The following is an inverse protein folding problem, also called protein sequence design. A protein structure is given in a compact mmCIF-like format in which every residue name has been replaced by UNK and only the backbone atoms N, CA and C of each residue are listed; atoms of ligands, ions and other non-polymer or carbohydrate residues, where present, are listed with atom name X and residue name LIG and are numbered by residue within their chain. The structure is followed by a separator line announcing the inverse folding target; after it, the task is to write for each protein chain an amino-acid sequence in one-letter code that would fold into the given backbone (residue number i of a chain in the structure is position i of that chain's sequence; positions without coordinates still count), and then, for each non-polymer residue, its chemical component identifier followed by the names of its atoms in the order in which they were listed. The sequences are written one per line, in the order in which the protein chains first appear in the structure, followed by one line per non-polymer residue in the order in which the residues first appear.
data_IF_380006838421
#
_entry.id   IF_380006838421
#
_cell.length_a   1.000
_cell.length_b   1.000
_cell.length_c   1.000
_cell.angle_alpha   90.00
_cell.angle_beta   90.00
_cell.angle_gamma   90.00
#
_symmetry.space_group_name_H-M   'P 1'
#
loop_
_entity.id
_entity.type
_entity.pdbx_description
1 polymer ?
#
# COMPACT_ATOMS: atom_id res chain seq x y z
N UNK A 1 -3.24 -37.90 -0.31
CA UNK A 1 -4.40 -36.46 0.81
C UNK A 1 -5.06 -35.65 0.70
N UNK A 2 -6.46 -36.64 0.89
CA UNK A 2 -7.31 -36.07 0.02
C UNK A 2 -8.14 -34.74 0.82
N UNK A 3 -7.59 -33.86 0.68
CA UNK A 3 -7.83 -32.58 1.13
C UNK A 3 -9.65 -32.25 1.09
N UNK A 4 -9.99 -32.13 1.96
CA UNK A 4 -11.40 -31.52 1.86
C UNK A 4 -11.80 -30.76 0.40
N UNK A 5 -12.18 -31.51 -0.59
CA UNK A 5 -12.54 -30.72 -1.78
C UNK A 5 -13.98 -30.41 -1.04
N UNK A 6 -14.70 -28.83 -1.51
CA UNK A 6 -15.65 -27.80 -1.09
C UNK A 6 -16.97 -28.51 -1.76
N UNK A 7 -17.21 -29.89 -1.09
CA UNK A 7 -18.27 -30.08 -2.78
C UNK A 7 -19.64 -29.24 -2.60
N UNK A 8 -19.89 -28.81 -1.58
CA UNK A 8 -21.52 -28.13 -1.24
C UNK A 8 -21.36 -26.89 -2.10
N UNK A 9 -20.28 -26.03 -1.98
CA UNK A 9 -20.46 -24.53 -2.18
C UNK A 9 -21.40 -24.59 -3.68
N UNK A 10 -21.79 -25.68 -4.59
CA UNK A 10 -22.93 -25.11 -5.84
C UNK A 10 -24.21 -25.51 -5.86
N UNK A 11 -23.87 -26.89 -4.26
CA UNK A 11 -25.43 -27.33 -4.36
C UNK A 11 -26.33 -26.40 -3.21
N UNK A 12 -25.99 -25.57 -2.75
CA UNK A 12 -26.62 -24.85 -1.76
C UNK A 12 -26.34 -23.32 -2.20
N UNK A 13 -25.58 -22.97 -3.37
CA UNK A 13 -25.82 -21.43 -3.95
C UNK A 13 -26.68 -21.19 -4.39
N UNK A 14 -27.71 -20.17 -4.00
CA UNK A 14 -28.66 -19.49 -4.73
C UNK A 14 -27.96 -18.12 -5.80
N UNK A 15 -28.08 -18.24 -6.60
CA UNK A 15 -27.99 -17.15 -7.61
C UNK A 15 -28.91 -16.17 -7.53
N UNK A 16 -28.99 -15.31 -6.84
CA UNK A 16 -29.91 -14.14 -6.61
C UNK A 16 -29.02 -13.22 -8.05
N UNK A 17 -30.22 -12.90 -8.40
CA UNK A 17 -30.40 -11.88 -9.59
C UNK A 17 -29.64 -10.55 -9.86
N UNK A 18 -28.23 -10.65 -10.63
CA UNK A 18 -27.93 -9.18 -10.75
C UNK A 18 -26.11 -9.53 -10.74
N UNK A 19 -25.97 -8.82 -11.63
CA UNK A 19 -24.33 -8.58 -12.04
C UNK A 19 -23.28 -9.01 -11.21
N UNK A 20 -23.80 -8.12 -9.73
CA UNK A 20 -22.73 -8.34 -8.57
C UNK A 20 -22.63 -10.03 -8.40
N UNK A 21 -23.86 -10.62 -8.17
CA UNK A 21 -24.20 -11.55 -8.03
C UNK A 21 -23.47 -12.87 -8.60
N UNK A 22 -23.51 -12.61 -9.80
CA UNK A 22 -22.61 -13.29 -11.63
C UNK A 22 -21.27 -12.85 -10.90
N UNK A 23 -20.95 -11.59 -10.70
CA UNK A 23 -19.47 -11.69 -11.00
C UNK A 23 -18.84 -12.34 -8.91
N UNK A 24 -19.18 -12.27 -7.78
CA UNK A 24 -19.32 -13.15 -6.75
C UNK A 24 -19.29 -14.40 -6.71
N UNK A 25 -20.18 -14.97 -7.33
CA UNK A 25 -20.08 -16.65 -8.17
C UNK A 25 -19.28 -16.66 -9.18
N UNK A 26 -19.05 -16.33 -10.12
CA UNK A 26 -17.87 -16.49 -11.18
C UNK A 26 -16.16 -16.53 -10.26
N UNK A 27 -15.99 -15.28 -9.10
CA UNK A 27 -14.83 -15.86 -8.09
C UNK A 27 -14.98 -16.99 -7.13
N UNK A 28 -16.32 -17.56 -7.06
CA UNK A 28 -16.09 -18.02 -5.99
C UNK A 28 -15.82 -19.44 -7.58
N UNK A 29 -16.26 -19.93 -8.02
CA UNK A 29 -15.90 -20.56 -8.98
C UNK A 29 -14.15 -21.27 -9.35
N UNK A 30 -13.70 -19.58 -9.89
CA UNK A 30 -12.49 -19.38 -10.11
C UNK A 30 -11.45 -20.22 -9.19
N UNK A 31 -11.64 -19.64 -7.56
CA UNK A 31 -11.07 -20.23 -6.54
C UNK A 31 -11.86 -21.41 -6.22
N UNK A 32 -12.48 -22.05 -6.91
CA UNK A 32 -12.89 -23.53 -6.64
C UNK A 32 -11.92 -23.91 -7.42
N UNK A 33 -11.80 -24.01 -8.21
CA UNK A 33 -11.34 -24.63 -9.54
C UNK A 33 -9.83 -24.74 -9.80
N UNK A 34 -9.20 -23.27 -9.19
CA UNK A 34 -7.52 -23.06 -8.63
C UNK A 34 -7.32 -24.05 -7.84
N UNK A 35 -7.77 -23.43 -6.58
CA UNK A 35 -7.65 -24.32 -5.00
C UNK A 35 -7.30 -25.50 -4.76
N UNK A 36 -8.23 -26.39 -6.13
CA UNK A 36 -9.17 -27.52 -5.69
C UNK A 36 -8.34 -28.47 -6.69
N UNK A 37 -7.88 -27.89 -8.06
CA UNK A 37 -6.99 -28.59 -9.03
C UNK A 37 -5.85 -28.37 -9.55
N UNK A 38 -5.47 -26.97 -9.25
CA UNK A 38 -4.48 -26.17 -9.91
C UNK A 38 -2.81 -27.23 -10.08
N UNK A 39 -3.12 -28.21 -8.58
CA UNK A 39 -1.60 -28.92 -8.63
C UNK A 39 -1.91 -30.41 -9.44
N UNK A 40 -2.94 -30.42 -9.77
CA UNK A 40 -3.23 -31.79 -10.76
C UNK A 40 -2.88 -31.42 -12.46
N UNK A 41 -2.46 -32.76 -12.66
CA UNK A 41 -1.66 -32.86 -13.95
C UNK A 41 -2.90 -32.58 -15.24
N UNK A 42 -4.18 -32.43 -14.79
CA UNK A 42 -4.99 -32.28 -15.46
C UNK A 42 -5.81 -31.05 -15.62
N UNK A 43 -5.33 -30.29 -15.17
CA UNK A 43 -5.50 -28.90 -14.46
C UNK A 43 -6.01 -28.25 -15.53
N UNK A 44 -5.21 -28.25 -16.81
CA UNK A 44 -5.43 -27.71 -18.45
C UNK A 44 -6.26 -28.11 -19.09
N UNK A 45 -6.45 -29.82 -19.24
CA UNK A 45 -7.83 -30.04 -19.93
C UNK A 45 -8.95 -30.39 -18.72
N UNK A 46 -8.98 -29.84 -17.55
CA UNK A 46 -10.19 -29.68 -16.84
C UNK A 46 -10.81 -27.91 -17.20
N UNK A 47 -9.84 -26.99 -17.20
CA UNK A 47 -9.97 -25.53 -17.88
C UNK A 47 -10.50 -25.63 -19.31
N UNK A 48 -9.79 -26.26 -19.75
CA UNK A 48 -9.95 -26.64 -21.44
C UNK A 48 -11.66 -27.34 -21.98
N UNK A 49 -11.83 -28.15 -20.78
CA UNK A 49 -13.13 -29.12 -20.92
C UNK A 49 -14.58 -27.92 -20.85
N UNK A 50 -13.93 -26.86 -19.17
CA UNK A 50 -15.29 -26.00 -19.17
C UNK A 50 -15.44 -25.00 -19.79
N UNK A 51 -14.33 -24.24 -20.96
CA UNK A 51 -14.34 -23.49 -21.56
C UNK A 51 -15.11 -23.82 -23.18
N UNK A 52 -14.71 -24.90 -23.49
CA UNK A 52 -15.58 -25.77 -24.34
C UNK A 52 -17.01 -25.96 -24.21
N UNK A 53 -17.49 -25.96 -22.66
CA UNK A 53 -18.76 -26.53 -22.47
C UNK A 53 -19.72 -24.90 -22.48
N UNK A 54 -18.74 -23.91 -22.05
CA UNK A 54 -19.42 -22.71 -21.85
C UNK A 54 -19.41 -22.38 -23.25
N UNK A 55 -18.23 -22.16 -24.47
CA UNK A 55 -18.64 -21.82 -25.82
C UNK A 55 -19.95 -22.74 -26.66
N UNK A 56 -20.05 -23.34 -26.03
CA UNK A 56 -21.31 -24.47 -26.79
C UNK A 56 -22.57 -24.03 -26.29
N UNK A 57 -22.28 -23.51 -24.92
CA UNK A 57 -24.19 -23.55 -23.99
C UNK A 57 -24.83 -22.67 -24.78
N UNK A 58 -25.78 -23.19 -25.27
CA UNK A 58 -27.12 -22.50 -25.79
C UNK A 58 -27.78 -21.10 -25.33
N UNK A 59 -27.25 -20.64 -24.42
CA UNK A 59 -27.26 -19.38 -23.42
C UNK A 59 -26.50 -18.23 -24.05
N UNK A 60 -25.32 -18.65 -24.38
CA UNK A 60 -24.35 -17.74 -25.15
C UNK A 60 -24.53 -17.07 -26.15
N UNK A 61 -24.80 -16.14 -26.74
CA UNK A 61 -25.55 -15.40 -27.91
C UNK A 61 -23.89 -15.13 -28.34
N UNK A 62 -23.69 -15.19 -29.63
CA UNK A 62 -22.65 -14.34 -30.58
C UNK A 62 -21.99 -12.89 -29.98
N UNK A 63 -22.90 -12.39 -29.28
CA UNK A 63 -22.06 -10.94 -28.93
C UNK A 63 -21.11 -11.44 -27.24
N UNK A 64 -21.60 -12.07 -26.99
CA UNK A 64 -21.42 -12.98 -25.46
C UNK A 64 -19.98 -13.25 -26.02
N UNK A 65 -20.09 -14.49 -26.90
CA UNK A 65 -18.65 -14.94 -27.59
C UNK A 65 -17.84 -14.12 -28.04
N UNK A 66 -17.83 -13.38 -28.87
CA UNK A 66 -17.12 -12.40 -29.16
C UNK A 66 -16.63 -11.50 -27.93
N UNK A 67 -16.85 -10.81 -26.53
CA UNK A 67 -16.56 -10.26 -25.94
C UNK A 67 -15.66 -11.35 -25.23
N UNK A 68 -16.13 -12.85 -25.13
CA UNK A 68 -15.00 -13.90 -24.40
C UNK A 68 -13.95 -13.97 -25.29
N UNK A 69 -13.66 -14.21 -26.44
CA UNK A 69 -12.83 -14.07 -27.70
C UNK A 69 -12.54 -12.51 -26.80
N UNK A 70 -12.77 -11.52 -26.96
CA UNK A 70 -11.98 -9.92 -27.04
C UNK A 70 -11.39 -9.94 -25.56
N UNK A 71 -11.54 -10.59 -24.32
CA UNK A 71 -11.59 -11.09 -23.07
C UNK A 71 -10.21 -11.48 -22.99
N UNK A 72 -10.14 -12.94 -23.50
CA UNK A 72 -9.20 -14.06 -23.73
C UNK A 72 -8.01 -13.24 -24.55
N UNK A 73 -8.23 -12.41 -25.54
CA UNK A 73 -6.93 -12.05 -26.33
C UNK A 73 -6.41 -10.78 -25.39
N UNK A 74 -7.23 -10.24 -24.92
CA UNK A 74 -6.57 -9.16 -23.87
C UNK A 74 -6.12 -9.77 -22.51
N UNK A 75 -6.73 -11.00 -21.81
CA UNK A 75 -5.53 -11.62 -21.16
C UNK A 75 -4.32 -12.26 -21.42
N UNK A 76 -3.84 -12.76 -22.77
CA UNK A 76 -2.90 -13.63 -23.41
C UNK A 76 -1.86 -12.42 -23.65
N UNK A 77 -2.15 -11.14 -23.85
CA UNK A 77 -1.60 -9.90 -24.30
C UNK A 77 -1.17 -9.73 -22.90
N UNK A 78 -2.09 -9.72 -21.99
CA UNK A 78 -1.43 -9.55 -20.78
C UNK A 78 -0.13 -10.19 -19.99
N UNK A 79 -0.21 -11.37 -20.18
CA UNK A 79 0.80 -12.50 -19.58
C UNK A 79 1.58 -12.47 -20.76
N UNK A 80 1.65 -12.19 -22.38
CA UNK A 80 3.20 -11.87 -23.07
C UNK A 80 3.72 -10.82 -22.53
N UNK A 81 2.95 -9.53 -22.15
CA UNK A 81 3.62 -8.43 -21.87
C UNK A 81 4.37 -8.54 -20.77
N UNK A 82 3.59 -9.13 -19.32
CA UNK A 82 4.56 -9.25 -17.71
C UNK A 82 5.79 -10.72 -18.16
N UNK A 83 5.74 -11.68 -19.16
CA UNK A 83 6.62 -12.02 -19.60
C UNK A 83 7.66 -11.49 -20.02
N UNK A 84 7.37 -10.24 -21.46
CA UNK A 84 8.75 -9.55 -21.74
C UNK A 84 8.97 -8.63 -20.68
N UNK A 85 8.23 -7.82 -19.92
CA UNK A 85 8.54 -7.14 -18.67
C UNK A 85 9.63 -7.95 -17.93
N UNK A 86 9.53 -8.76 -17.79
CA UNK A 86 10.37 -9.98 -16.64
C UNK A 86 11.39 -10.15 -17.36
N UNK A 87 11.63 -10.64 -18.49
CA UNK A 87 12.75 -10.62 -19.71
C UNK A 87 13.16 -9.48 -19.45
N UNK A 88 12.75 -8.11 -19.84
CA UNK A 88 13.52 -7.27 -19.80
C UNK A 88 14.22 -6.95 -18.19
N UNK A 89 13.46 -6.90 -17.07
CA UNK A 89 14.01 -6.97 -15.24
C UNK A 89 15.30 -7.70 -15.17
N UNK A 90 15.04 -9.07 -15.72
CA UNK A 90 16.00 -10.06 -15.63
C UNK A 90 17.45 -9.44 -16.84
N UNK A 91 17.33 -9.08 -17.84
CA UNK A 91 18.36 -8.35 -18.86
C UNK A 91 19.42 -7.20 -18.27
N UNK A 92 18.14 -6.44 -17.36
CA UNK A 92 18.94 -5.21 -16.63
C UNK A 92 19.20 -5.75 -15.39
N UNK A 93 19.09 -6.78 -14.34
CA UNK A 93 19.73 -7.44 -13.33
C UNK A 93 20.75 -8.46 -13.92
N UNK A 94 21.00 -8.78 -14.66
CA UNK A 94 21.97 -9.39 -15.59
C UNK A 94 23.50 -8.18 -15.78
N UNK A 95 22.88 -6.75 -16.02
CA UNK A 95 23.83 -5.93 -16.64
C UNK A 95 25.15 -5.79 -15.36
N UNK A 96 25.18 -6.10 -14.59
CA UNK A 96 26.49 -5.85 -13.74
C UNK A 96 27.01 -6.75 -13.44
N UNK A 97 27.04 -8.03 -14.24
CA UNK A 97 28.51 -9.23 -14.13
C UNK A 97 28.29 -9.84 -14.88
N UNK A 98 28.84 -8.43 -16.36
CA UNK A 98 29.75 -10.17 -17.25
C UNK A 98 31.11 -9.07 -17.34
N UNK A 99 32.11 -8.70 -16.43
CA UNK A 99 33.06 -8.54 -17.17
C UNK A 99 33.17 -9.53 -18.52
N UNK A 100 34.00 -8.59 -19.65
CA UNK A 100 34.16 -8.08 -20.94
C UNK A 100 35.14 -9.01 -21.51
N UNK A 101 34.43 -10.61 -21.33
CA UNK A 101 35.33 -11.83 -21.79
C UNK A 101 35.20 -12.20 -23.44
N UNK A 102 36.50 -11.40 -23.57
CA UNK A 102 36.99 -11.68 -25.29
C UNK A 102 35.79 -12.05 -26.29
N UNK A 103 35.90 -11.37 -26.90
CA UNK A 103 35.21 -11.61 -28.66
C UNK A 103 36.27 -12.85 -28.94
N UNK A 104 35.20 -14.04 -29.87
CA UNK A 104 36.01 -15.47 -29.96
C UNK A 104 36.76 -15.18 -31.47
N UNK A 105 36.64 -14.14 -31.88
CA UNK A 105 37.08 -14.22 -33.20
C UNK A 105 38.50 -13.42 -33.34
N UNK A 106 38.66 -12.70 -32.27
CA UNK A 106 40.54 -12.45 -32.51
C UNK A 106 41.74 -13.21 -32.62
N UNK A 107 41.71 -13.62 -34.24
CA UNK A 107 43.09 -14.40 -34.15
C UNK A 107 44.38 -13.91 -33.72
N UNK A 108 44.42 -15.02 -31.71
CA UNK A 108 45.82 -14.69 -31.51
C UNK A 108 46.83 -15.09 -32.05
N UNK A 109 47.38 -14.51 -33.19
CA UNK A 109 49.09 -15.13 -33.77
C UNK A 109 49.47 -15.07 -32.59
N UNK A 110 50.56 -16.23 -32.64
CA UNK A 110 52.06 -16.24 -31.97
C UNK A 110 52.69 -15.34 -30.99
N UNK A 111 53.03 -16.30 -29.66
CA UNK A 111 54.20 -16.33 -29.43
C UNK A 111 54.20 -17.18 -28.26
N UNK A 112 54.45 -18.69 -28.34
CA UNK A 112 54.97 -19.75 -27.57
C UNK A 112 56.00 -19.19 -26.86
N UNK A 113 55.82 -18.32 -25.47
CA UNK A 113 57.19 -18.05 -24.93
C UNK A 113 57.11 -19.31 -23.72
N UNK A 114 58.57 -19.37 -24.00
CA UNK A 114 58.88 -20.60 -23.14
C UNK A 114 58.77 -20.27 -21.42
N UNK A 115 57.80 -20.73 -20.64
CA UNK A 115 57.47 -20.19 -19.79
C UNK A 115 57.97 -21.46 -18.34
N UNK A 116 59.39 -20.89 -17.42
CA UNK A 116 60.18 -21.46 -16.82
C UNK A 116 59.25 -21.92 -15.67
N UNK A 117 59.69 -23.33 -14.94
CA UNK A 117 58.89 -24.13 -14.08
C UNK A 117 58.56 -23.15 -12.54
N UNK A 118 59.42 -21.99 -12.77
CA UNK A 118 59.47 -20.97 -11.21
C UNK A 118 58.36 -19.91 -11.74
N UNK A 119 58.14 -19.67 -12.75
CA UNK A 119 57.15 -18.76 -13.02
C UNK A 119 56.07 -19.71 -13.01
N UNK A 120 55.97 -20.24 -13.44
CA UNK A 120 54.81 -21.63 -13.44
C UNK A 120 54.34 -21.85 -11.79
N UNK A 121 55.06 -21.71 -11.14
CA UNK A 121 54.67 -22.09 -9.83
C UNK A 121 54.33 -21.08 -9.33
N UNK A 122 54.61 -19.50 -9.18
CA UNK A 122 54.34 -18.39 -9.01
C UNK A 122 52.96 -17.85 -9.41
N UNK A 123 52.60 -18.41 -10.89
CA UNK A 123 51.12 -18.27 -10.96
C UNK A 123 50.50 -18.77 -10.27
N UNK A 124 50.55 -20.69 -9.90
CA UNK A 124 49.52 -21.08 -9.52
C UNK A 124 50.06 -20.86 -8.14
N UNK A 125 50.64 -19.92 -7.72
CA UNK A 125 50.46 -19.60 -5.77
C UNK A 125 49.74 -18.36 -6.04
N UNK A 126 49.82 -17.82 -7.31
CA UNK A 126 48.84 -16.29 -7.58
C UNK A 126 47.22 -16.63 -7.34
N UNK A 127 47.25 -17.43 -8.15
CA UNK A 127 45.60 -18.43 -8.05
C UNK A 127 45.11 -18.97 -7.00
N UNK A 128 45.71 -19.88 -6.22
CA UNK A 128 45.15 -20.05 -5.07
C UNK A 128 45.01 -18.77 -4.44
N UNK A 129 45.83 -18.04 -4.06
CA UNK A 129 45.56 -16.53 -2.63
C UNK A 129 44.35 -16.13 -3.63
N UNK A 130 44.11 -15.69 -5.01
CA UNK A 130 43.04 -15.26 -5.60
C UNK A 130 41.95 -15.56 -5.11
N UNK A 131 41.78 -17.43 -5.30
CA UNK A 131 40.41 -18.34 -4.85
C UNK A 131 40.31 -17.86 -3.86
N UNK A 132 41.68 -18.27 -2.68
CA UNK A 132 40.65 -17.72 -1.18
C UNK A 132 40.25 -16.73 -0.88
N UNK A 133 40.82 -15.72 -1.59
CA UNK A 133 40.27 -14.10 -1.29
C UNK A 133 38.67 -14.12 -2.25
N UNK A 134 38.25 -14.41 -3.08
CA UNK A 134 37.07 -14.97 -3.75
C UNK A 134 36.18 -15.71 -2.80
N UNK A 135 36.47 -17.02 -2.28
CA UNK A 135 35.70 -17.88 -1.37
C UNK A 135 35.61 -17.03 0.24
N UNK A 136 36.44 -16.13 0.69
CA UNK A 136 36.31 -15.31 2.10
C UNK A 136 35.34 -14.26 1.47
N UNK A 137 35.34 -13.36 0.47
CA UNK A 137 33.97 -12.31 -0.13
C UNK A 137 32.55 -13.56 -0.37
N UNK A 138 32.89 -14.72 -0.69
CA UNK A 138 31.62 -15.62 -1.05
C UNK A 138 30.97 -15.67 0.42
N UNK A 139 31.77 -15.98 1.41
CA UNK A 139 31.30 -16.58 2.50
C UNK A 139 30.89 -15.20 3.64
N UNK A 140 31.53 -14.00 3.70
CA UNK A 140 30.93 -12.66 3.90
C UNK A 140 29.86 -12.11 3.06
N UNK A 141 29.41 -12.33 1.97
CA UNK A 141 28.40 -11.98 1.34
C UNK A 141 27.21 -12.81 1.52
N UNK A 142 27.71 -14.42 2.23
CA UNK A 142 26.32 -15.36 2.50
C UNK A 142 25.97 -14.70 3.94
N UNK A 143 27.14 -14.14 5.02
CA UNK A 143 26.78 -13.66 6.33
C UNK A 143 25.76 -12.58 6.20
N UNK A 144 26.19 -11.83 5.18
CA UNK A 144 25.31 -10.35 4.85
C UNK A 144 23.90 -10.81 4.42
N UNK A 145 23.77 -11.92 3.40
CA UNK A 145 22.56 -12.34 2.89
C UNK A 145 21.37 -12.96 4.26
N UNK A 146 22.43 -13.37 5.05
CA UNK A 146 21.48 -14.53 6.26
C UNK A 146 20.92 -13.49 7.21
N UNK A 147 22.20 -12.13 7.59
CA UNK A 147 21.59 -10.97 8.34
C UNK A 147 20.34 -10.52 7.63
N UNK A 148 20.41 -10.28 6.15
CA UNK A 148 19.48 -9.65 5.93
C UNK A 148 18.26 -9.92 6.19
N UNK A 149 17.62 -11.40 5.28
CA UNK A 149 16.95 -12.65 5.81
C UNK A 149 16.41 -12.75 7.33
N UNK A 150 17.25 -12.67 8.43
CA UNK A 150 17.07 -12.82 9.75
C UNK A 150 16.14 -11.43 10.00
N UNK A 151 16.58 -10.32 9.45
CA UNK A 151 16.11 -9.21 9.64
C UNK A 151 14.75 -8.80 9.22
N UNK A 152 14.39 -9.24 7.88
CA UNK A 152 13.45 -9.60 7.10
C UNK A 152 12.21 -10.01 8.23
N UNK A 153 12.62 -11.64 8.87
CA UNK A 153 11.64 -12.38 9.46
C UNK A 153 11.47 -11.61 11.10
N UNK A 154 12.16 -10.94 11.56
CA UNK A 154 11.94 -10.32 12.52
C UNK A 154 11.63 -8.97 12.37
N UNK A 155 11.37 -8.69 11.14
CA UNK A 155 9.95 -7.04 10.88
C UNK A 155 8.85 -7.77 10.57
N UNK A 156 8.84 -8.82 9.72
CA UNK A 156 7.13 -9.58 9.55
C UNK A 156 6.82 -10.21 10.46
N UNK A 157 7.61 -11.06 12.14
CA UNK A 157 6.91 -11.05 12.69
C UNK A 157 6.53 -10.13 13.77
N UNK A 158 7.51 -8.78 13.47
CA UNK A 158 6.75 -7.12 14.41
C UNK A 158 5.31 -6.92 13.85
N UNK A 159 5.68 -6.99 12.40
CA UNK A 159 4.52 -6.56 11.45
C UNK A 159 3.46 -7.71 11.92
N UNK A 160 3.36 -8.56 12.08
CA UNK A 160 2.29 -10.17 12.35
C UNK A 160 1.99 -9.86 14.34
N UNK A 161 2.81 -9.55 14.72
CA UNK A 161 2.74 -9.36 15.86
C UNK A 161 1.64 -8.07 16.16
N UNK A 162 1.88 -6.95 15.61
CA UNK A 162 1.17 -5.76 15.74
C UNK A 162 0.26 -5.67 15.06
N UNK A 163 -0.21 -6.81 13.46
CA UNK A 163 -1.37 -7.23 13.12
C UNK A 163 -2.40 -7.35 13.76
N UNK A 164 -1.98 -8.45 14.95
CA UNK A 164 -2.69 -8.76 15.43
C UNK A 164 -3.36 -8.28 16.85
N UNK A 165 -2.21 -6.93 17.14
CA UNK A 165 -2.82 -6.00 18.11
C UNK A 165 -3.65 -5.01 17.40
N UNK A 166 -3.84 -5.40 16.33
CA UNK A 166 -5.05 -3.54 15.17
C UNK A 166 -6.51 -4.31 15.62
N UNK A 167 -7.34 -4.39 17.14
CA UNK A 167 -8.49 -4.66 17.27
C UNK A 167 -9.25 -4.51 16.05
N UNK A 168 -9.57 -5.56 15.35
CA UNK A 168 -10.40 -5.50 14.11
C UNK A 168 -11.35 -4.50 14.56
N UNK A 169 -12.23 -4.19 15.71
CA UNK A 169 -12.98 -3.20 15.53
C UNK A 169 -12.94 -2.11 15.97
N UNK A 170 -11.72 -1.65 16.53
CA UNK A 170 -11.02 -0.37 16.51
C UNK A 170 -10.67 0.44 15.25
N UNK A 171 -10.47 -0.78 14.00
CA UNK A 171 -9.61 -0.52 13.13
C UNK A 171 -10.98 -0.83 12.00
N UNK A 172 -11.77 -0.86 11.91
CA UNK A 172 -13.29 -0.84 11.68
C UNK A 172 -14.06 0.13 11.99
N UNK A 173 -13.93 0.54 13.26
CA UNK A 173 -14.04 2.21 13.81
C UNK A 173 -13.94 3.36 13.32
N UNK A 174 -12.54 2.87 13.25
CA UNK A 174 -11.61 4.38 12.68
C UNK A 174 -12.08 4.07 11.27
N UNK A 175 -12.24 3.36 10.12
CA UNK A 175 -12.67 3.18 8.82
C UNK A 175 -13.71 3.55 8.12
N UNK A 176 -14.87 3.24 9.24
CA UNK A 176 -16.37 3.77 9.50
C UNK A 176 -16.07 5.90 9.90
N UNK A 177 -15.38 5.66 10.97
CA UNK A 177 -15.16 7.42 11.06
C UNK A 177 -14.50 7.94 10.16
N UNK A 178 -13.87 7.54 9.11
CA UNK A 178 -13.17 8.20 7.90
C UNK A 178 -14.18 7.90 6.76
N UNK A 179 -15.04 7.62 6.48
CA UNK A 179 -16.18 7.21 5.79
C UNK A 179 -15.92 6.52 4.91
N UNK A 180 -15.02 5.32 5.03
CA UNK A 180 -15.29 4.08 4.21
C UNK A 180 -16.14 3.03 5.09
N UNK A 181 -17.46 3.22 4.02
CA UNK A 181 -18.29 2.27 4.32
C UNK A 181 -17.92 1.15 3.66
N UNK A 182 -17.81 -0.50 3.79
CA UNK A 182 -17.71 -1.17 4.09
C UNK A 182 -18.96 -1.78 3.23
N UNK A 183 -19.12 -1.59 1.95
CA UNK A 183 -20.37 -2.04 1.02
C UNK A 183 -19.92 -3.49 1.08
N UNK A 184 -20.48 -4.46 2.23
CA UNK A 184 -20.43 -6.02 2.32
C UNK A 184 -19.23 -6.29 3.41
N UNK A 185 -19.47 -6.05 4.42
CA UNK A 185 -19.60 -7.38 5.57
C UNK A 185 -20.37 -7.71 5.55
N UNK A 186 -20.91 -9.12 5.23
CA UNK A 186 -22.04 -10.23 5.50
C UNK A 186 -22.41 -10.33 6.88
N UNK A 187 -22.46 -9.59 7.86
CA UNK A 187 -22.39 -9.76 9.30
C UNK A 187 -23.84 -8.94 9.86
N UNK A 188 -24.83 -9.71 10.58
CA UNK A 188 -25.97 -9.21 10.72
C UNK A 188 -25.80 -7.97 12.11
N UNK A 189 -25.93 -6.62 11.44
CA UNK A 189 -25.81 -5.81 11.95
C UNK A 189 -26.96 -4.94 13.54
N UNK A 190 -26.81 -5.51 14.40
CA UNK A 190 -28.23 -5.76 15.49
C UNK A 190 -28.31 -3.96 15.45
N UNK A 191 -29.61 -3.83 14.23
CA UNK A 191 -30.24 -2.96 14.96
C UNK A 191 -31.11 -2.63 16.06
N UNK A 192 -30.07 -1.12 16.77
CA UNK A 192 -30.38 -0.47 17.58
C UNK A 192 -31.64 0.28 17.44
N UNK A 193 -32.52 0.49 17.76
CA UNK A 193 -33.58 0.95 17.48
C UNK A 193 -33.75 2.90 18.35
N UNK A 194 -33.64 3.71 17.46
CA UNK A 194 -33.92 5.03 18.06
C UNK A 194 -34.46 5.84 16.62
N UNK A 195 -35.58 6.59 17.15
CA UNK A 195 -35.89 7.18 16.10
C UNK A 195 -34.89 8.77 15.66
N UNK A 196 -34.63 8.85 14.70
CA UNK A 196 -33.94 9.97 13.88
C UNK A 196 -32.96 9.03 12.82
N UNK A 197 -32.77 8.30 12.43
CA UNK A 197 -32.58 7.43 11.04
C UNK A 197 -32.51 8.55 10.04
N UNK A 198 -31.20 8.82 9.66
CA UNK A 198 -30.82 9.93 8.92
C UNK A 198 -31.01 8.95 7.52
N UNK A 199 -31.95 9.52 6.34
CA UNK A 199 -32.24 8.71 5.43
C UNK A 199 -30.55 8.31 4.82
N UNK A 200 -30.82 7.22 3.93
CA UNK A 200 -29.50 6.35 3.52
C UNK A 200 -28.66 7.53 2.35
N UNK A 201 -27.58 7.50 3.03
CA UNK A 201 -26.75 8.71 2.11
C UNK A 201 -26.49 10.20 2.61
N UNK A 202 -27.36 10.66 3.73
CA UNK A 202 -27.02 11.66 4.66
C UNK A 202 -26.51 11.06 6.13
N UNK A 203 -25.14 12.15 6.20
CA UNK A 203 -24.59 12.06 7.84
C UNK A 203 -25.64 12.63 8.75
N UNK A 204 -25.23 12.73 9.70
CA UNK A 204 -25.82 12.92 11.06
C UNK A 204 -25.04 14.64 11.10
N UNK A 205 -25.65 15.43 11.79
CA UNK A 205 -25.35 16.66 11.82
C UNK A 205 -23.82 16.98 12.63
N UNK A 206 -23.97 15.59 13.75
CA UNK A 206 -22.86 15.76 14.79
C UNK A 206 -21.86 14.61 13.57
N UNK A 207 -22.15 13.80 12.87
CA UNK A 207 -21.14 13.25 12.70
C UNK A 207 -20.58 14.45 10.93
N UNK A 208 -21.36 15.04 10.23
CA UNK A 208 -20.70 16.02 8.88
C UNK A 208 -19.72 17.05 10.16
N UNK A 209 -20.53 17.61 11.52
CA UNK A 209 -19.42 18.47 11.92
C UNK A 209 -17.73 17.84 12.73
N UNK A 210 -18.09 16.66 12.98
CA UNK A 210 -16.60 15.58 12.90
C UNK A 210 -15.97 15.74 12.20
N UNK A 211 -16.19 15.29 10.72
CA UNK A 211 -15.81 15.66 9.53
C UNK A 211 -15.09 16.71 8.86
N UNK A 212 -16.18 17.92 9.33
CA UNK A 212 -15.30 19.44 8.86
C UNK A 212 -13.91 19.54 10.03
N UNK A 213 -14.15 19.17 11.43
CA UNK A 213 -13.11 19.34 12.31
C UNK A 213 -11.66 18.28 11.89
N UNK A 214 -12.22 17.19 11.20
CA UNK A 214 -10.83 16.83 10.85
C UNK A 214 -10.08 17.28 9.74
N UNK A 215 -11.35 17.59 8.61
CA UNK A 215 -10.15 18.59 7.62
C UNK A 215 -9.87 19.70 8.31
N UNK A 216 -10.25 20.46 9.14
CA UNK A 216 -9.53 21.25 9.46
C UNK A 216 -8.28 21.12 9.90
N UNK A 217 -8.02 20.10 10.85
CA UNK A 217 -6.98 19.82 11.57
C UNK A 217 -6.34 19.15 10.44
N UNK A 218 -6.00 18.32 9.83
CA UNK A 218 -5.90 18.08 8.67
C UNK A 218 -5.12 18.79 7.46
N UNK A 219 -5.98 20.43 7.43
CA UNK A 219 -4.96 21.38 6.86
C UNK A 219 -4.10 22.21 7.26
N UNK A 220 -4.42 22.16 8.74
CA UNK A 220 -3.68 23.03 9.81
C UNK A 220 -2.22 21.81 9.85
N UNK A 221 -2.14 20.39 10.02
CA UNK A 221 -0.95 19.48 9.98
C UNK A 221 -0.58 19.52 9.02
N UNK A 222 -1.09 19.61 7.78
CA UNK A 222 0.10 20.24 6.41
C UNK A 222 0.64 21.20 6.95
N UNK A 223 -0.12 22.30 7.12
CA UNK A 223 0.81 23.91 6.37
C UNK A 223 1.97 23.40 7.59
N UNK A 224 1.83 23.22 8.85
CA UNK A 224 2.30 22.90 10.11
C UNK A 224 3.85 21.86 9.44
N UNK A 225 3.81 20.73 8.60
CA UNK A 225 4.75 20.09 8.09
C UNK A 225 5.58 20.83 7.25
N UNK A 226 4.07 21.93 7.00
CA UNK A 226 5.36 22.86 5.05
C UNK A 226 5.97 23.70 6.30
N UNK A 227 5.62 24.25 7.01
CA UNK A 227 6.38 25.39 7.83
C UNK A 227 8.01 24.86 8.13
N UNK A 228 7.38 23.28 8.80
CA UNK A 228 8.87 22.84 9.48
C UNK A 228 9.96 21.89 8.30
N UNK A 229 9.36 22.04 7.07
CA UNK A 229 9.96 21.80 5.82
C UNK A 229 10.66 22.84 5.44
N UNK A 230 10.12 24.04 5.53
CA UNK A 230 10.70 25.41 4.43
C UNK A 230 11.44 25.95 5.59
N UNK A 231 11.67 26.31 6.41
CA UNK A 231 12.33 26.60 7.65
C UNK A 231 13.33 26.11 7.88
N UNK A 232 14.67 26.80 7.41
CA UNK A 232 16.27 26.49 7.83
C UNK A 232 16.07 26.36 9.24
N UNK A 233 17.82 25.96 9.19
CA UNK A 233 18.41 25.63 10.27
C UNK A 233 18.49 26.77 11.33
N UNK A 234 18.99 27.92 10.33
CA UNK A 234 19.55 29.12 11.25
C UNK A 234 18.45 29.67 11.46
N UNK A 235 17.11 29.68 10.94
CA UNK A 235 15.56 30.14 11.23
C UNK A 235 14.90 29.49 12.13
N UNK A 236 15.38 28.26 12.73
CA UNK A 236 14.57 27.34 13.53
C UNK A 236 14.52 27.96 15.10
N UNK A 237 15.40 28.60 15.87
CA UNK A 237 15.11 29.40 17.01
C UNK A 237 14.35 30.12 16.64
N UNK A 238 14.29 31.07 16.37
CA UNK A 238 13.57 32.43 15.52
C UNK A 238 12.13 32.00 15.64
N UNK A 239 11.48 30.90 14.16
CA UNK A 239 10.49 30.44 14.21
C UNK A 239 10.26 30.15 15.15
N UNK A 240 10.49 28.71 16.21
CA UNK A 240 10.12 28.58 17.83
C UNK A 240 9.68 29.66 18.86
N UNK A 241 10.38 30.56 18.36
CA UNK A 241 10.18 31.67 19.45
C UNK A 241 8.64 32.35 19.22
N UNK A 242 8.23 32.70 17.99
CA UNK A 242 6.66 33.14 17.38
C UNK A 242 5.80 31.62 17.54
N UNK A 243 6.45 30.02 17.36
CA UNK A 243 5.36 29.70 17.44
C UNK A 243 5.03 29.49 18.78
N UNK A 244 5.93 29.69 19.71
CA UNK A 244 5.51 29.93 21.56
C UNK A 244 4.64 30.64 21.41
N UNK A 245 5.01 32.51 20.89
CA UNK A 245 4.19 33.49 21.01
C UNK A 245 2.54 32.83 20.73
N UNK A 246 3.10 32.46 19.41
CA UNK A 246 1.26 32.69 18.87
C UNK A 246 0.43 31.47 19.29
N UNK A 247 1.21 30.43 19.96
CA UNK A 247 0.40 29.76 21.02
C UNK A 247 -0.10 30.05 22.25
N UNK A 248 0.99 31.01 22.88
CA UNK A 248 0.46 31.37 24.23
C UNK A 248 -1.03 32.81 23.77
N UNK A 249 -0.84 33.34 22.69
CA UNK A 249 -2.17 33.61 21.99
C UNK A 249 -3.39 33.16 21.75
N UNK A 250 -3.46 32.23 21.62
CA UNK A 250 -4.58 30.83 21.33
C UNK A 250 -5.30 30.48 22.14
N UNK A 251 -4.81 30.50 23.93
CA UNK A 251 -4.11 29.52 24.82
C UNK A 251 -5.51 30.73 25.43
N UNK A 252 -4.77 32.12 25.20
CA UNK A 252 -6.02 33.15 25.88
C UNK A 252 -7.31 33.08 25.33
N UNK A 253 -7.43 33.37 24.10
CA UNK A 253 -8.54 33.13 23.02
C UNK A 253 -9.29 32.10 23.42
N UNK A 254 -8.89 30.94 23.28
CA UNK A 254 -9.52 29.59 23.85
C UNK A 254 -10.26 29.36 24.91
N UNK A 255 -9.20 30.53 26.21
CA UNK A 255 -9.78 30.08 27.82
C UNK A 255 -11.10 31.31 27.65
N UNK A 256 -11.19 32.07 26.68
CA UNK A 256 -12.46 33.28 26.47
C UNK A 256 -13.78 33.08 26.01
N UNK A 257 -13.53 31.77 25.58
CA UNK A 257 -14.68 30.76 24.52
C UNK A 257 -15.50 29.85 25.63
N UNK A 258 -16.58 29.71 25.78
CA UNK A 258 -17.60 28.98 26.37
C UNK A 258 -17.85 27.60 25.21
N UNK A 259 -18.81 27.01 26.06
CA UNK A 259 -18.91 25.78 25.44
C UNK A 259 -19.51 25.80 23.78
N UNK A 260 -19.37 25.06 22.50
CA UNK A 260 -19.83 25.76 21.07
C UNK A 260 -21.32 24.85 21.28
N UNK A 261 -21.86 25.71 20.47
CA UNK A 261 -23.14 25.46 20.57
C UNK A 261 -23.82 23.86 19.74
N UNK A 262 -24.97 22.99 19.33
CA UNK A 262 -24.72 21.74 19.16
C UNK A 262 -25.24 22.48 17.57
N UNK A 263 -24.73 21.18 16.67
CA UNK A 263 -24.79 21.75 15.18
C UNK A 263 -26.06 21.52 14.94
N UNK A 264 -26.94 22.90 14.52
CA UNK A 264 -28.16 22.21 13.89
C UNK A 264 -28.90 21.65 12.68
N UNK A 265 -27.34 21.89 11.91
CA UNK A 265 -27.25 21.62 9.92
C UNK A 265 -26.90 20.44 9.64
N UNK A 266 -28.48 19.73 9.29
CA UNK A 266 -27.67 18.36 8.59
C UNK A 266 -27.02 18.67 7.15
N UNK A 267 -26.04 17.77 6.56
CA UNK A 267 -25.27 18.54 5.40
C UNK A 267 -25.87 17.40 4.49
N UNK A 268 -26.26 17.64 2.96
CA UNK A 268 -26.76 17.16 1.78
C UNK A 268 -25.37 16.25 1.44
N UNK A 269 -25.96 14.96 0.51
CA UNK A 269 -25.24 13.93 0.00
C UNK A 269 -23.87 14.87 -0.68
N UNK A 270 -23.85 15.80 -1.52
CA UNK A 270 -22.88 16.63 -2.03
C UNK A 270 -22.20 17.02 -1.68
N UNK A 271 -22.66 18.12 -0.90
CA UNK A 271 -21.33 18.57 0.61
C UNK A 271 -20.36 17.23 1.02
N UNK A 272 -21.04 16.17 1.35
CA UNK A 272 -20.50 15.15 1.99
C UNK A 272 -19.16 14.46 1.06
N UNK A 273 -19.56 14.38 -0.25
CA UNK A 273 -18.97 13.84 -1.40
C UNK A 273 -17.94 14.69 -1.54
N UNK A 274 -17.98 16.17 -1.50
CA UNK A 274 -17.12 16.83 -1.34
C UNK A 274 -15.96 17.01 -0.53
N UNK A 275 -16.54 17.33 0.55
CA UNK A 275 -15.56 17.35 1.78
C UNK A 275 -14.94 15.41 1.99
N UNK A 276 -15.33 14.79 2.11
CA UNK A 276 -14.43 13.53 1.90
C UNK A 276 -13.21 13.85 0.20
N UNK A 277 -13.86 14.17 -0.45
CA UNK A 277 -12.84 14.05 -1.32
C UNK A 277 -11.64 15.08 -1.16
N UNK A 278 -12.17 16.25 -0.40
CA UNK A 278 -10.93 17.09 -0.25
C UNK A 278 -10.15 16.55 1.11
N UNK A 279 -10.64 15.86 1.94
CA UNK A 279 -10.39 14.68 2.98
C UNK A 279 -8.99 14.21 2.47
N UNK A 280 -9.33 13.24 1.11
CA UNK A 280 -8.58 12.23 0.43
C UNK A 280 -7.33 13.13 0.26
N UNK A 281 -7.56 14.14 -0.40
CA UNK A 281 -6.43 15.15 -1.11
C UNK A 281 -5.71 15.92 0.00
N UNK A 282 -6.16 16.25 0.66
CA UNK A 282 -5.63 16.43 2.22
C UNK A 282 -4.55 15.94 2.62
N UNK A 283 -5.82 14.56 2.97
CA UNK A 283 -4.41 13.25 3.79
C UNK A 283 -3.43 12.99 2.63
N UNK A 284 -3.56 13.12 1.31
CA UNK A 284 -2.28 12.74 0.81
C UNK A 284 -1.66 13.40 0.67
N UNK A 285 -1.44 15.08 0.63
CA UNK A 285 -0.65 15.76 0.14
C UNK A 285 0.30 16.04 2.25
N UNK A 286 -0.45 15.82 2.69
CA UNK A 286 0.21 15.74 4.50
C UNK A 286 0.98 14.53 4.20
N UNK A 287 0.51 13.43 4.07
CA UNK A 287 1.55 11.91 4.05
C UNK A 287 2.71 12.60 3.05
N UNK A 288 2.62 12.56 2.31
CA UNK A 288 3.41 13.35 1.41
C UNK A 288 4.55 14.13 2.30
N UNK A 289 4.09 15.15 2.39
CA UNK A 289 5.11 16.06 3.32
C UNK A 289 5.89 15.17 4.68
N UNK A 290 4.89 14.51 5.17
CA UNK A 290 5.74 13.94 6.47
C UNK A 290 6.57 13.06 5.91
N UNK A 291 6.78 13.02 4.72
CA UNK A 291 7.78 11.84 4.46
C UNK A 291 8.80 12.41 3.93
N UNK A 292 8.69 13.55 3.64
CA UNK A 292 9.75 14.67 3.37
C UNK A 292 10.52 14.74 4.31
N UNK A 293 10.37 15.53 5.42
CA UNK A 293 10.25 15.60 6.58
C UNK A 293 11.00 14.37 7.14
N UNK A 294 10.58 13.38 7.01
CA UNK A 294 11.03 12.13 7.77
C UNK A 294 12.46 11.88 7.35
N UNK A 295 12.62 12.15 6.17
CA UNK A 295 14.02 12.03 4.80
C UNK A 295 15.15 13.07 5.08
N UNK A 296 14.39 14.23 5.88
CA UNK A 296 15.69 15.30 6.60
C UNK A 296 16.51 14.73 7.50
N UNK A 297 17.55 15.41 7.64
CA UNK A 297 18.24 15.01 8.83
C UNK A 297 17.47 15.13 10.27
N UNK A 298 17.51 14.12 11.21
CA UNK A 298 16.68 14.92 12.66
C UNK A 298 17.21 15.69 12.96
N UNK A 299 16.37 16.94 13.47
CA UNK A 299 16.75 18.02 14.13
C UNK A 299 16.11 18.26 15.51
N UNK A 300 16.50 18.26 16.62
CA UNK A 300 15.36 18.61 17.69
C UNK A 300 14.81 20.07 17.91
N UNK A 301 15.11 21.03 17.38
CA UNK A 301 14.76 22.04 17.35
C UNK A 301 13.48 22.40 16.52
N UNK A 302 13.40 21.53 15.13
CA UNK A 302 12.53 21.20 13.98
C UNK A 302 11.44 20.41 14.88
N UNK A 303 11.86 19.45 15.33
CA UNK A 303 10.86 18.83 16.24
C UNK A 303 10.00 19.10 17.49
N UNK A 304 10.73 19.76 18.06
CA UNK A 304 10.16 20.71 18.93
C UNK A 304 8.85 21.71 18.16
N UNK A 305 9.21 22.74 16.77
CA UNK A 305 8.58 23.14 16.30
C UNK A 305 7.55 22.62 15.79
N UNK A 306 7.35 21.69 15.13
CA UNK A 306 6.69 20.66 14.95
C UNK A 306 5.52 20.36 16.68
N UNK A 307 5.98 20.27 17.06
CA UNK A 307 5.47 19.91 18.79
C UNK A 307 4.30 21.05 19.28
N UNK A 308 5.02 22.23 19.24
CA UNK A 308 4.60 23.68 19.51
C UNK A 308 3.32 23.75 18.41
N UNK A 309 3.64 23.93 17.31
CA UNK A 309 2.69 24.34 16.58
C UNK A 309 1.84 23.08 16.10
N UNK A 310 1.82 22.28 16.65
CA UNK A 310 0.96 21.23 16.94
C UNK A 310 -0.33 21.62 17.81
N UNK A 311 0.71 21.92 19.23
CA UNK A 311 -0.39 22.75 20.16
C UNK A 311 -1.16 23.60 19.76
N UNK A 312 -0.52 24.58 19.03
CA UNK A 312 -1.29 25.69 18.30
C UNK A 312 -2.31 25.65 17.85
N UNK A 313 -2.40 24.81 16.48
CA UNK A 313 -3.25 24.20 15.92
C UNK A 313 -4.56 23.65 16.42
N UNK A 314 -4.75 22.77 17.04
CA UNK A 314 -5.47 22.26 18.12
C UNK A 314 -6.10 23.48 18.24
N UNK A 315 -5.60 24.51 19.12
CA UNK A 315 -6.31 25.43 20.23
C UNK A 315 -7.03 26.38 18.87
N UNK A 316 -5.99 26.95 17.56
CA UNK A 316 -7.00 27.50 16.27
C UNK A 316 -8.24 26.97 15.96
N UNK A 317 -8.03 25.66 15.67
CA UNK A 317 -9.69 25.03 14.89
C UNK A 317 -10.91 25.23 16.24
N UNK A 318 -9.70 25.14 17.62
CA UNK A 318 -10.97 25.30 18.37
C UNK A 318 -12.00 26.63 18.19
N UNK A 319 -10.87 27.73 18.50
CA UNK A 319 -11.09 29.13 17.92
C UNK A 319 -12.02 29.49 17.16
N UNK A 320 -11.45 29.16 15.71
CA UNK A 320 -11.83 29.01 14.75
C UNK A 320 -13.59 28.86 14.50
N UNK A 321 -13.44 27.87 15.56
CA UNK A 321 -15.22 26.88 15.90
C UNK A 321 -15.86 27.97 16.16
N UNK A 322 -15.30 28.04 17.29
CA UNK A 322 -16.45 29.31 18.06
C UNK A 322 -16.38 30.33 17.31
N UNK A 323 -15.65 30.87 16.40
CA UNK A 323 -16.11 32.15 15.92
C UNK A 323 -17.07 31.98 14.07
N UNK A 324 -17.40 31.05 14.30
CA UNK A 324 -18.58 30.58 13.15
C UNK A 324 -19.78 30.27 13.56
N UNK A 325 -19.63 29.84 14.75
CA UNK A 325 -20.95 28.89 15.16
C UNK A 325 -22.24 29.93 15.39
#
# INVERSE_FOLDING_TARGET
MSGNKDIYTFQYGELKKGQTYALAMARVADNFVHSSFHDSPNYEKLLLSIFEHISKDPSMDDKMLQALENALMARQNAVLKEARDNDKDRKKFVFEKRTTGRDPNEDSGSDAEEVTEEELAARKAAQEAEEKRKEQEWIKAQERYAALQLQKRENEERLRAQARKVDIDAFQRQLQSRGAVLVDSGLPTKKKGGKGAAKAGQLSAEDAERMKEEVALIVKEKERLDTALHTSDEELPAALEEARRSLAEYKQRAAAIGEPAAPTKEMSKSEVTQLQQKLAKQTMDKNRRALQLKAMEPNPLRDELVSVLEQRDVLAVTVERAENA
#
